data_IF_055700989274
#
_entry.id   IF_055700989274
#
_cell.length_a   1.000
_cell.length_b   1.000
_cell.length_c   1.000
_cell.angle_alpha   90.00
_cell.angle_beta   90.00
_cell.angle_gamma   90.00
#
_symmetry.space_group_name_H-M   'P 1'
#
loop_
_entity.id
_entity.type
_entity.pdbx_description
1 polymer ?
#
# COMPACT_ATOMS: atom_id res chain seq x y z
N UNK A 1 -11.42 2.63 -5.18
CA UNK A 1 -10.74 1.83 -6.50
C UNK A 1 -11.49 0.35 -6.41
N UNK A 2 -11.61 -0.47 -7.40
CA UNK A 2 -11.89 -2.19 -7.26
C UNK A 2 -10.39 -3.00 -6.51
N UNK A 3 -10.58 -3.63 -5.87
CA UNK A 3 -9.58 -4.94 -5.36
C UNK A 3 -8.17 -4.79 -6.42
N UNK A 4 -8.40 -5.45 -7.78
CA UNK A 4 -7.49 -5.30 -8.66
C UNK A 4 -6.89 -3.89 -8.98
N UNK A 5 -7.56 -2.88 -9.28
CA UNK A 5 -7.01 -1.32 -9.08
C UNK A 5 -6.14 -0.77 -7.71
N UNK A 6 -6.77 -1.30 -6.38
CA UNK A 6 -5.46 -0.62 -5.82
C UNK A 6 -4.37 -1.09 -5.12
N UNK A 7 -4.42 -2.91 -5.64
CA UNK A 7 -3.19 -3.81 -5.53
C UNK A 7 -2.05 -3.35 -7.00
N UNK A 8 -2.52 -2.95 -7.78
CA UNK A 8 -1.79 -2.41 -8.93
C UNK A 8 -1.02 -1.49 -8.35
N UNK A 9 -2.41 0.24 -8.18
CA UNK A 9 -1.81 1.21 -7.47
C UNK A 9 -0.33 1.26 -6.43
N UNK A 10 -0.96 0.22 -5.57
CA UNK A 10 0.10 0.11 -4.65
C UNK A 10 1.62 -0.60 -4.84
N UNK A 11 1.73 -1.52 -5.66
CA UNK A 11 2.59 -2.25 -6.50
C UNK A 11 3.25 -1.19 -7.35
N UNK A 12 2.41 0.05 -8.20
CA UNK A 12 3.07 1.35 -8.88
C UNK A 12 4.04 2.02 -7.85
N UNK A 13 2.99 2.74 -6.72
CA UNK A 13 3.69 3.45 -5.23
C UNK A 13 4.72 2.95 -4.95
N UNK A 14 4.99 1.60 -4.45
CA UNK A 14 6.06 0.75 -3.87
C UNK A 14 7.14 0.76 -4.66
N UNK A 15 7.34 0.41 -6.05
CA UNK A 15 7.70 0.32 -7.11
C UNK A 15 8.76 2.13 -7.17
N UNK A 16 7.39 2.90 -7.18
CA UNK A 16 8.41 4.26 -7.32
C UNK A 16 9.46 4.72 -5.82
N UNK A 17 8.59 4.58 -4.89
CA UNK A 17 8.95 4.38 -3.59
C UNK A 17 10.53 3.57 -3.43
N UNK A 18 10.72 2.41 -4.28
CA UNK A 18 11.72 1.53 -4.10
C UNK A 18 11.80 0.68 -2.52
N UNK A 19 9.94 0.48 -2.43
CA UNK A 19 10.34 -0.67 -0.84
C UNK A 19 9.97 -1.50 -1.36
N UNK A 20 10.30 -2.60 0.00
CA UNK A 20 9.94 -3.59 -0.07
C UNK A 20 8.32 -3.81 0.62
N UNK A 21 7.94 -4.94 0.26
CA UNK A 21 6.74 -5.25 0.81
C UNK A 21 6.60 -5.07 2.05
N UNK A 22 7.62 -5.59 3.37
CA UNK A 22 7.49 -5.33 4.62
C UNK A 22 7.32 -4.13 4.92
N UNK A 23 7.79 -3.26 3.90
CA UNK A 23 7.88 -1.32 4.26
C UNK A 23 6.42 -1.15 4.33
N UNK A 24 6.14 -1.51 3.11
CA UNK A 24 4.81 -0.70 2.84
C UNK A 24 3.85 -1.16 4.25
N UNK A 25 3.90 -2.58 4.66
CA UNK A 25 2.99 -2.93 5.80
C UNK A 25 3.47 -2.25 6.97
N UNK A 26 4.48 -1.54 7.16
CA UNK A 26 5.12 -0.73 8.42
C UNK A 26 4.55 0.81 7.95
N UNK A 27 4.53 0.97 6.39
CA UNK A 27 4.03 2.57 6.25
C UNK A 27 2.32 2.51 6.33
N UNK A 28 1.31 1.80 6.21
CA UNK A 28 0.20 0.93 6.58
C UNK A 28 -0.39 0.82 8.09
N UNK A 29 0.67 0.68 8.66
CA UNK A 29 0.51 0.25 9.97
C UNK A 29 0.03 -0.79 10.32
N UNK A 30 0.33 -1.81 9.39
CA UNK A 30 -0.68 -3.34 9.32
C UNK A 30 0.57 -4.31 9.29
N UNK A 31 0.02 -5.45 10.03
CA UNK A 31 1.06 -6.72 9.86
C UNK A 31 0.98 -7.08 8.37
N UNK A 32 2.13 -8.30 8.11
CA UNK A 32 2.40 -8.70 6.59
C UNK A 32 1.32 -9.28 5.76
N UNK A 33 0.96 -10.12 6.70
CA UNK A 33 -0.74 -10.92 6.23
C UNK A 33 -1.83 -9.89 6.39
N UNK A 34 -1.77 -8.45 6.17
CA UNK A 34 -3.00 -7.90 6.29
C UNK A 34 -2.34 -7.33 4.43
N UNK A 35 -1.31 -7.21 4.03
CA UNK A 35 -0.71 -7.08 2.93
C UNK A 35 -1.12 -7.58 1.44
N UNK A 36 -0.48 -8.95 2.14
CA UNK A 36 -0.59 -10.47 1.37
C UNK A 36 -2.20 -10.56 1.29
N UNK A 37 -2.95 -9.94 1.78
CA UNK A 37 -4.79 -10.34 1.72
C UNK A 37 -5.12 -9.06 1.01
N UNK A 38 -4.35 -7.86 0.86
CA UNK A 38 -5.00 -6.25 0.23
C UNK A 38 -4.23 -7.12 -1.18
N UNK A 39 -3.07 -7.32 -1.60
CA UNK A 39 -2.55 -7.82 -2.50
C UNK A 39 -3.77 -8.89 -3.48
N UNK A 40 -4.20 -9.77 -2.48
CA UNK A 40 -5.10 -10.87 -3.19
C UNK A 40 -6.82 -10.13 -3.02
N UNK A 41 -7.15 -9.09 -2.83
CA UNK A 41 -8.26 -8.71 -2.87
C UNK A 41 -8.85 -8.89 -1.65
N UNK A 42 -8.60 -9.75 -1.34
CA UNK A 42 -9.45 -10.26 0.40
C UNK A 42 -8.98 -9.29 1.60
N UNK A 43 -8.27 -8.17 1.52
CA UNK A 43 -8.29 -7.21 2.63
C UNK A 43 -9.68 -6.35 3.03
N UNK A 44 -10.14 -6.50 4.32
CA UNK A 44 -11.04 -5.96 5.37
C UNK A 44 -11.49 -4.32 5.18
N UNK A 45 -12.39 -3.62 5.70
CA UNK A 45 -12.03 -2.41 4.99
C UNK A 45 -11.82 -1.61 5.55
N UNK A 46 -11.02 -1.43 6.84
CA UNK A 46 -10.01 -0.77 7.71
C UNK A 46 -8.53 -0.57 6.64
N UNK A 47 -7.70 -1.62 6.65
CA UNK A 47 -6.99 -2.62 5.48
C UNK A 47 -7.09 -1.30 4.22
N UNK A 48 -7.89 -1.63 3.53
CA UNK A 48 -8.19 -0.79 2.43
C UNK A 48 -8.29 0.73 2.66
N UNK A 49 -9.05 1.26 3.35
CA UNK A 49 -9.06 2.77 3.59
C UNK A 49 -7.59 3.22 3.87
N UNK A 50 -6.85 2.36 4.95
CA UNK A 50 -5.53 2.71 5.18
C UNK A 50 -4.81 2.92 3.91
N UNK A 51 -4.68 1.94 2.98
CA UNK A 51 -4.13 1.83 1.56
C UNK A 51 -4.52 2.88 0.72
N UNK A 52 -5.53 3.17 0.76
CA UNK A 52 -5.98 4.17 -0.11
C UNK A 52 -5.89 5.49 0.22
N UNK A 53 -5.50 5.77 1.72
CA UNK A 53 -5.55 6.99 2.14
C UNK A 53 -3.29 6.95 1.93
N UNK A 54 -2.45 5.93 2.55
CA UNK A 54 -1.34 6.04 1.78
C UNK A 54 -1.28 6.29 0.48
N UNK A 55 -2.10 5.85 -0.45
CA UNK A 55 -1.78 6.07 -1.83
C UNK A 55 -2.18 7.85 -1.86
N UNK A 56 -2.39 8.54 -1.12
CA UNK A 56 -2.53 10.11 -1.52
C UNK A 56 -2.13 11.08 -1.13
N UNK A 57 -1.32 10.12 -0.03
CA UNK A 57 0.09 10.97 0.61
C UNK A 57 0.55 11.53 -0.45
N UNK A 58 1.22 12.88 -0.37
CA UNK A 58 1.81 13.51 -1.12
C UNK A 58 3.79 12.78 -0.62
N UNK A 59 4.07 12.45 -2.00
CA UNK A 59 5.58 12.19 -1.85
C UNK A 59 6.47 12.84 -1.36
N UNK A 60 7.15 12.82 0.22
CA UNK A 60 7.85 13.69 0.27
C UNK A 60 8.80 13.64 -0.89
N UNK A 61 9.46 15.13 -1.07
CA UNK A 61 10.46 14.80 -2.13
C UNK A 61 12.07 14.08 -1.49
N UNK A 62 12.38 13.17 -2.04
CA UNK A 62 13.84 12.76 -1.76
C UNK A 62 14.74 13.66 -1.82
N UNK A 63 15.16 14.23 -0.79
CA UNK A 63 16.13 14.64 -0.31
C UNK A 63 17.46 14.08 -1.34
N UNK A 64 18.21 14.55 -2.19
CA UNK A 64 19.29 13.86 -2.93
C UNK A 64 20.35 13.85 -2.59
#
# INVERSE_FOLDING_TARGET
>A
MKPDELSRALQTRRRQLGLFWWQVALELDVGEDAVHRLRAGKAGPDVRRRAEEWLRRPNPPREE
#
